data_IF_728737994443
#
_entry.id   IF_728737994443
#
_cell.length_a   1.000
_cell.length_b   1.000
_cell.length_c   1.000
_cell.angle_alpha   90.00
_cell.angle_beta   90.00
_cell.angle_gamma   90.00
#
_symmetry.space_group_name_H-M   'P 1'
#
loop_
_entity.id
_entity.type
_entity.pdbx_description
1 polymer ?
#
# COMPACT_ATOMS: atom_id res chain seq x y z
N UNK A 1 -5.64 -27.95 -2.30
CA UNK A 1 -5.47 -26.27 -1.90
C UNK A 1 -4.32 -26.01 -1.81
N UNK A 2 -3.22 -25.21 -3.12
CA UNK A 2 -2.44 -24.63 -2.47
C UNK A 2 -2.08 -23.93 -1.30
N UNK A 3 -1.27 -24.01 -0.43
CA UNK A 3 -0.65 -23.49 0.89
C UNK A 3 0.30 -22.32 0.34
N UNK A 4 -0.24 -21.03 -0.34
CA UNK A 4 0.77 -20.12 -0.49
C UNK A 4 1.29 -19.90 0.82
N UNK A 5 3.01 -19.90 1.19
CA UNK A 5 3.60 -19.78 1.92
C UNK A 5 3.43 -17.81 2.62
N UNK A 6 2.99 -18.06 3.65
CA UNK A 6 2.37 -16.64 4.26
C UNK A 6 3.61 -16.08 5.21
N UNK A 7 4.66 -15.62 4.88
CA UNK A 7 6.18 -15.55 6.11
C UNK A 7 5.59 -14.04 6.31
N UNK A 8 4.93 -13.20 6.25
CA UNK A 8 4.87 -11.81 6.68
C UNK A 8 4.47 -11.91 7.78
N UNK A 9 5.03 -11.33 8.92
CA UNK A 9 4.21 -11.31 10.40
C UNK A 9 3.42 -10.13 10.48
N UNK A 10 2.47 -9.72 11.24
CA UNK A 10 1.70 -8.78 11.11
C UNK A 10 2.53 -8.08 11.94
N UNK A 11 3.60 -8.27 12.58
CA UNK A 11 4.78 -6.89 13.32
C UNK A 11 5.68 -6.54 12.20
N UNK A 12 6.21 -7.47 11.54
CA UNK A 12 7.22 -6.76 10.10
C UNK A 12 6.00 -6.31 8.90
N UNK A 13 4.71 -6.62 9.01
CA UNK A 13 4.30 -5.80 8.52
C UNK A 13 3.99 -4.07 8.50
N UNK A 14 3.79 -4.13 10.06
CA UNK A 14 3.48 -3.04 10.60
C UNK A 14 4.82 -1.32 10.13
N UNK A 15 6.32 -2.14 10.43
CA UNK A 15 6.88 -1.81 10.39
C UNK A 15 7.56 -1.63 8.62
N UNK A 16 6.77 -2.17 7.45
CA UNK A 16 6.51 -1.83 6.26
C UNK A 16 5.88 -0.86 5.70
N UNK A 17 4.43 -0.58 6.67
CA UNK A 17 3.91 0.33 6.36
C UNK A 17 4.47 1.79 7.03
N UNK A 18 5.23 1.83 8.06
CA UNK A 18 5.87 2.81 8.79
C UNK A 18 6.78 3.32 8.10
N UNK A 19 7.74 2.70 7.48
CA UNK A 19 8.50 3.27 6.27
C UNK A 19 8.17 3.28 4.93
N UNK A 20 6.98 2.67 4.62
CA UNK A 20 6.79 2.98 3.19
C UNK A 20 5.61 4.36 2.84
N UNK A 21 4.88 4.71 4.38
CA UNK A 21 3.86 6.05 4.37
C UNK A 21 5.01 7.06 3.97
N UNK A 22 6.28 7.88 4.64
CA UNK A 22 6.37 8.49 4.28
C UNK A 22 7.86 8.76 2.96
N UNK A 23 7.97 6.93 2.42
CA UNK A 23 8.61 7.12 1.31
C UNK A 23 7.67 7.52 0.04
N UNK A 24 6.96 7.16 0.14
CA UNK A 24 5.54 7.15 -0.56
C UNK A 24 5.41 9.03 -0.92
N UNK A 25 4.97 9.23 0.24
CA UNK A 25 4.94 11.36 0.43
C UNK A 25 6.09 11.69 -0.33
N UNK A 26 7.35 11.51 0.03
CA UNK A 26 8.49 11.61 -0.27
C UNK A 26 8.72 11.62 -2.12
N UNK A 27 8.10 10.60 -2.34
CA UNK A 27 8.15 10.15 -3.73
C UNK A 27 6.96 10.71 -4.43
N UNK A 28 6.02 11.10 -4.09
CA UNK A 28 4.94 12.14 -4.52
C UNK A 28 5.39 13.83 -4.50
N UNK A 29 5.93 14.05 -3.82
CA UNK A 29 6.56 15.40 -3.36
C UNK A 29 7.43 15.37 -4.97
N UNK A 30 8.61 14.59 -4.77
CA UNK A 30 9.82 15.03 -5.82
C UNK A 30 9.36 13.97 -7.58
N UNK A 31 7.97 13.47 -7.43
CA UNK A 31 7.29 13.84 -9.20
C UNK A 31 6.33 14.54 -9.40
N UNK A 32 6.29 15.76 -8.23
CA UNK A 32 5.09 16.69 -8.64
C UNK A 32 5.58 17.61 -9.38
N UNK A 33 7.19 17.72 -9.63
CA UNK A 33 8.11 18.54 -10.35
C UNK A 33 7.71 17.83 -12.10
N UNK A 34 7.78 16.56 -11.86
CA UNK A 34 8.01 16.17 -13.27
C UNK A 34 6.30 15.50 -13.94
N UNK A 35 5.83 15.15 -13.32
CA UNK A 35 4.33 14.68 -13.86
C UNK A 35 3.07 15.26 -12.56
N UNK A 36 2.81 16.11 -12.38
CA UNK A 36 1.35 16.36 -11.37
C UNK A 36 0.85 15.05 -11.06
N UNK A 37 -0.01 14.38 -12.58
CA UNK A 37 -0.79 13.40 -12.67
C UNK A 37 -0.34 11.93 -11.71
N UNK A 38 1.03 11.86 -12.19
CA UNK A 38 2.08 10.69 -11.33
C UNK A 38 1.69 11.07 -9.40
N UNK A 39 2.26 12.00 -10.03
CA UNK A 39 2.40 12.67 -8.12
C UNK A 39 1.31 12.59 -7.24
N UNK A 40 -0.22 13.06 -7.86
CA UNK A 40 -1.68 13.06 -7.13
C UNK A 40 -1.86 11.30 -6.86
N UNK A 41 -1.70 10.41 -8.02
CA UNK A 41 -1.99 9.03 -7.70
C UNK A 41 -0.50 8.32 -6.92
N UNK A 42 0.30 9.06 -6.44
CA UNK A 42 1.36 8.10 -5.75
C UNK A 42 0.84 8.69 -4.02
N UNK A 43 0.43 10.46 -4.26
CA UNK A 43 0.08 10.77 -3.19
C UNK A 43 -1.49 10.17 -2.41
N UNK A 44 -2.38 9.75 -3.09
CA UNK A 44 -3.23 8.78 -3.51
C UNK A 44 -3.40 7.74 -2.63
N UNK A 45 -2.30 7.29 -2.84
CA UNK A 45 -1.92 5.76 -2.58
C UNK A 45 -1.10 5.64 -1.40
N UNK A 46 -0.19 6.26 -1.23
CA UNK A 46 0.47 7.11 0.25
C UNK A 46 -0.82 7.03 1.69
N UNK A 47 -1.56 8.33 0.95
CA UNK A 47 -2.63 9.02 2.05
C UNK A 47 -3.83 7.26 2.58
N UNK A 48 -3.93 6.64 1.13
CA UNK A 48 -4.91 5.46 1.64
C UNK A 48 -4.26 4.69 2.84
N UNK A 49 -3.06 4.22 2.01
CA UNK A 49 -2.20 3.10 2.43
C UNK A 49 -1.68 3.41 4.39
N UNK A 50 -1.11 4.62 4.25
CA UNK A 50 -0.98 5.66 5.72
C UNK A 50 -2.57 5.66 6.61
N UNK A 51 -3.89 5.55 5.75
CA UNK A 51 -4.68 5.59 6.85
C UNK A 51 -5.16 4.38 7.37
N UNK A 52 -5.22 3.42 6.28
CA UNK A 52 -5.23 2.22 6.42
C UNK A 52 -4.85 1.43 7.86
N UNK A 53 -3.17 1.71 7.85
CA UNK A 53 -2.05 1.25 8.84
C UNK A 53 -2.67 1.93 10.22
N UNK A 54 -2.57 3.44 9.91
CA UNK A 54 -3.14 4.18 10.73
C UNK A 54 -4.73 3.29 11.40
N UNK A 55 -5.15 3.23 11.18
CA UNK A 55 -5.93 2.18 11.61
C UNK A 55 -6.56 0.97 12.13
N UNK A 56 -4.95 0.30 11.69
CA UNK A 56 -5.16 -1.06 12.17
C UNK A 56 -4.63 -1.50 13.36
N UNK A 57 -5.01 -2.23 13.73
CA UNK A 57 -4.68 -3.44 14.68
C UNK A 57 -3.35 -4.39 14.64
N UNK A 58 -2.44 -4.19 14.27
CA UNK A 58 -1.35 -4.99 14.40
C UNK A 58 -0.49 -4.72 15.71
N UNK A 59 0.40 -5.48 15.74
CA UNK A 59 1.62 -5.28 17.08
C UNK A 59 2.86 -4.57 16.40
N UNK A 60 3.18 -3.52 16.58
CA UNK A 60 2.50 -2.37 17.46
C UNK A 60 1.33 -1.96 16.99
N UNK A 61 0.73 -1.40 18.16
CA UNK A 61 -0.71 -1.07 17.09
C UNK A 61 -0.68 0.29 16.42
N UNK A 62 -1.26 0.29 15.44
CA UNK A 62 -1.41 2.04 14.23
C UNK A 62 -1.96 3.12 15.57
N UNK A 63 -1.74 4.41 15.98
CA UNK A 63 -2.39 5.22 16.24
C UNK A 63 -3.44 5.33 16.23
N UNK A 64 -4.44 4.91 15.87
CA UNK A 64 -5.77 4.64 15.72
C UNK A 64 -6.67 3.15 15.78
N UNK A 65 -6.49 2.18 16.29
CA UNK A 65 -6.62 0.85 15.81
C UNK A 65 -8.32 0.94 16.49
N UNK A 66 -8.45 0.86 15.21
CA UNK A 66 -10.44 0.57 15.18
C UNK A 66 -10.49 -0.82 14.01
N UNK A 67 -9.57 -1.19 13.04
CA UNK A 67 -10.03 -2.64 12.51
C UNK A 67 -8.83 -3.89 12.46
N UNK A 68 -9.08 -5.00 12.68
CA UNK A 68 -7.97 -6.15 12.72
C UNK A 68 -7.29 -6.03 11.61
N UNK A 69 -6.29 -6.77 11.83
CA UNK A 69 -4.45 -6.87 10.78
C UNK A 69 -5.36 -7.64 9.40
N UNK A 70 -6.48 -8.76 9.82
CA UNK A 70 -6.85 -9.16 8.52
C UNK A 70 -7.96 -8.24 8.04
N UNK A 71 -8.46 -7.04 8.70
CA UNK A 71 -9.30 -6.27 7.30
C UNK A 71 -8.35 -5.66 6.60
N UNK A 72 -7.07 -5.07 7.46
CA UNK A 72 -6.14 -4.72 6.38
C UNK A 72 -5.94 -5.28 5.29
N UNK A 73 -5.35 -6.29 5.72
CA UNK A 73 -5.01 -7.12 4.30
C UNK A 73 -6.22 -7.33 3.02
N UNK A 74 -7.38 -7.43 3.46
CA UNK A 74 -8.26 -7.26 2.24
C UNK A 74 -8.62 -6.14 1.85
N UNK A 75 -8.61 -4.60 2.54
CA UNK A 75 -8.56 -3.80 1.99
C UNK A 75 -7.38 -3.45 1.15
N UNK A 76 -6.40 -3.86 1.67
CA UNK A 76 -5.03 -3.90 0.22
C UNK A 76 -5.34 -4.44 -0.88
N UNK A 77 -5.73 -5.96 -0.69
CA UNK A 77 -5.68 -7.02 -1.69
C UNK A 77 -7.00 -6.61 -2.58
N UNK A 78 -7.93 -5.80 -2.34
CA UNK A 78 -9.19 -4.67 -3.10
C UNK A 78 -9.11 -3.77 -3.69
N UNK A 79 -8.10 -2.41 -2.68
CA UNK A 79 -8.04 -1.24 -3.46
C UNK A 79 -6.65 -1.64 -4.13
N UNK A 80 -5.62 -2.15 -4.53
CA UNK A 80 -4.30 -2.34 -5.11
C UNK A 80 -4.88 -2.50 -6.26
N UNK A 81 -5.71 -3.45 -6.51
CA UNK A 81 -6.16 -3.62 -7.89
C UNK A 81 -7.04 -2.36 -8.88
N UNK A 82 -7.82 -2.05 -7.59
CA UNK A 82 -8.62 -0.83 -8.44
C UNK A 82 -7.53 0.14 -8.67
N UNK A 83 -6.44 0.71 -7.71
CA UNK A 83 -5.27 1.72 -8.13
C UNK A 83 -5.07 1.24 -8.74
N UNK A 84 -4.34 0.51 -9.82
CA UNK A 84 -3.83 -0.14 -11.02
C UNK A 84 -4.74 0.28 -11.42
N UNK A 85 -6.06 -0.30 -11.94
CA UNK A 85 -6.50 -0.17 -12.87
C UNK A 85 -6.87 1.14 -13.20
N UNK A 86 -7.42 2.39 -12.35
CA UNK A 86 -6.93 4.01 -11.91
C UNK A 86 -6.03 4.18 -12.43
N UNK A 87 -4.69 3.61 -12.14
CA UNK A 87 -3.38 4.34 -12.47
C UNK A 87 -2.84 3.94 -14.01
N UNK A 88 -3.92 2.79 -15.14
CA UNK A 88 -3.13 2.20 -16.04
C UNK A 88 -3.92 3.14 -17.15
N UNK A 89 -5.55 3.84 -16.62
CA UNK A 89 -6.07 4.46 -17.10
C UNK A 89 -6.28 6.19 -17.10
N UNK A 90 -5.71 6.27 -16.50
CA UNK A 90 -5.35 8.04 -15.94
C UNK A 90 -4.31 8.65 -17.66
N UNK A 91 -5.06 9.47 -18.29
CA UNK A 91 -4.48 9.97 -19.46
C UNK A 91 -3.41 11.16 -18.98
N UNK A 92 -2.09 10.80 -20.14
CA UNK A 92 -1.40 12.00 -19.83
C UNK A 92 -0.01 11.75 -19.11
N UNK A 93 -0.01 10.49 -18.71
CA UNK A 93 1.00 9.71 -17.64
C UNK A 93 2.01 9.00 -18.26
N UNK A 94 3.45 9.85 -18.90
CA UNK A 94 4.10 9.12 -19.85
C UNK A 94 4.85 7.90 -19.28
N UNK A 95 4.54 6.96 -19.91
CA UNK A 95 4.82 5.02 -19.15
C UNK A 95 5.92 5.51 -18.75
N UNK A 96 7.46 6.18 -18.61
CA UNK A 96 8.75 6.23 -17.74
C UNK A 96 7.98 6.40 -16.11
N UNK A 97 7.15 7.27 -15.99
CA UNK A 97 6.26 7.52 -14.20
C UNK A 97 5.18 6.58 -14.51
N UNK A 98 4.24 6.31 -15.23
CA UNK A 98 3.39 5.28 -15.08
C UNK A 98 4.06 3.87 -14.29
N UNK A 99 5.16 3.01 -14.88
CA UNK A 99 5.76 2.13 -14.24
C UNK A 99 5.99 2.31 -12.79
N UNK A 100 6.32 3.64 -12.33
CA UNK A 100 6.80 3.94 -11.26
C UNK A 100 5.51 4.02 -10.40
N UNK A 101 4.16 4.11 -11.20
CA UNK A 101 3.03 4.52 -10.27
C UNK A 101 2.22 2.98 -9.97
N UNK A 102 2.65 2.22 -11.05
CA UNK A 102 1.98 0.55 -11.21
C UNK A 102 2.78 -0.23 -10.50
N UNK A 103 4.55 0.22 -10.21
CA UNK A 103 5.00 -0.74 -9.52
C UNK A 103 4.53 -0.78 -7.90
N UNK A 104 4.17 0.85 -7.24
CA UNK A 104 3.73 1.31 -6.26
C UNK A 104 2.50 0.16 -6.04
N UNK A 105 1.72 0.24 -6.71
CA UNK A 105 0.29 -0.71 -6.87
C UNK A 105 0.44 -1.95 -6.39
N UNK A 106 1.69 -2.39 -7.29
CA UNK A 106 1.83 -4.00 -7.16
C UNK A 106 2.27 -4.29 -5.73
N UNK A 107 2.93 -3.82 -4.75
CA UNK A 107 3.63 -3.98 -3.76
C UNK A 107 2.78 -4.12 -2.63
N UNK A 108 1.53 -3.65 -2.70
CA UNK A 108 0.76 -4.43 -1.59
C UNK A 108 0.30 -5.56 -2.04
N UNK A 109 -0.14 -5.35 -3.54
CA UNK A 109 -0.80 -7.23 -3.39
C UNK A 109 0.19 -8.24 -3.22
N UNK A 110 1.64 -8.00 -3.23
CA UNK A 110 2.64 -9.25 -2.44
C UNK A 110 2.81 -8.68 -1.22
N UNK A 111 2.81 -7.59 -0.37
CA UNK A 111 3.04 -7.98 0.90
C UNK A 111 1.39 -8.07 1.45
N UNK A 112 0.48 -7.56 1.26
CA UNK A 112 -0.74 -8.45 1.66
C UNK A 112 -0.96 -9.77 1.38
N UNK A 113 -0.66 -10.77 -0.26
CA UNK A 113 -0.82 -11.85 0.27
C UNK A 113 -0.04 -12.81 0.87
N UNK A 114 1.44 -11.81 1.03
CA UNK A 114 2.41 -12.87 1.68
C UNK A 114 2.27 -12.35 3.13
N UNK A 115 1.14 -12.00 3.77
CA UNK A 115 0.94 -11.76 5.18
C UNK A 115 -0.02 -12.40 5.91
N UNK A 116 0.77 -13.20 6.82
CA UNK A 116 -0.47 -13.84 7.52
C UNK A 116 -1.27 -13.37 8.46
N UNK A 117 -2.17 -13.86 8.60
CA UNK A 117 -3.54 -12.67 8.76
C UNK A 117 -4.11 -13.12 10.29
N UNK A 118 -3.30 -14.27 11.08
CA UNK A 118 -3.54 -14.91 12.33
C UNK A 118 -2.47 -14.92 13.20
N UNK A 119 -1.28 -14.04 12.81
CA UNK A 119 -0.23 -14.29 13.67
C UNK A 119 0.30 -13.18 15.09
N UNK A 120 -1.37 -12.84 15.19
CA UNK A 120 -1.51 -11.82 16.60
C UNK A 120 -1.62 -12.84 17.66
N UNK A 121 -0.57 -13.55 18.14
CA UNK A 121 -0.68 -13.92 19.68
C UNK A 121 0.26 -13.39 20.34
#
# INVERSE_FOLDING_TARGET
MLHFPQPISPKAHAYFDAWAFPAILGLAAWMWRHNRKAAALIAANGLLEGTTAALTNFPPPGPFPVFSFRTHIRIGLVGAPVFLAVSSLVPGIPWRHRRVVLGLGLLPILINGLSNPHSSR
#
